data_IF_706643332695
#
_entry.id   IF_706643332695
#
_cell.length_a   1.000
_cell.length_b   1.000
_cell.length_c   1.000
_cell.angle_alpha   90.00
_cell.angle_beta   90.00
_cell.angle_gamma   90.00
#
_symmetry.space_group_name_H-M   'P 1'
#
loop_
_entity.id
_entity.type
_entity.pdbx_description
1 polymer ?
#
# COMPACT_ATOMS: atom_id res chain seq x y z
N UNK A 1 6.34 22.53 12.89
CA UNK A 1 5.78 21.94 12.43
C UNK A 1 5.87 20.54 13.21
N UNK A 2 5.23 20.02 14.31
CA UNK A 2 5.37 19.14 15.24
C UNK A 2 4.79 17.67 14.57
N UNK A 3 4.57 17.84 13.24
CA UNK A 3 3.62 16.54 12.53
C UNK A 3 4.62 15.77 11.51
N UNK A 4 5.54 16.36 11.44
CA UNK A 4 6.72 15.48 9.95
C UNK A 4 7.07 14.33 10.59
N UNK A 5 7.28 14.34 11.76
CA UNK A 5 8.42 12.49 11.94
C UNK A 5 6.91 11.90 12.14
N UNK A 6 5.49 11.62 12.16
CA UNK A 6 5.16 10.82 12.33
C UNK A 6 4.56 10.28 10.95
N UNK A 7 4.53 11.68 10.00
CA UNK A 7 4.71 11.05 8.43
C UNK A 7 5.42 10.55 7.82
N UNK A 8 7.00 10.77 8.19
CA UNK A 8 7.97 10.29 7.96
C UNK A 8 8.08 8.41 8.49
N UNK A 9 7.77 8.26 10.19
CA UNK A 9 7.75 6.93 10.57
C UNK A 9 6.75 6.55 9.89
N UNK A 10 5.50 6.69 9.16
CA UNK A 10 4.55 5.97 7.86
C UNK A 10 4.88 5.87 7.09
N UNK A 11 5.91 6.63 6.44
CA UNK A 11 6.27 6.51 5.28
C UNK A 11 7.29 5.58 5.20
N UNK A 12 8.01 5.00 5.67
CA UNK A 12 9.08 4.16 5.89
C UNK A 12 8.35 2.89 6.44
N UNK A 13 7.64 2.86 7.00
CA UNK A 13 7.03 1.68 7.33
C UNK A 13 6.42 1.17 6.21
N UNK A 14 5.72 2.08 5.43
CA UNK A 14 4.79 1.67 4.62
C UNK A 14 5.76 0.99 3.18
N UNK A 15 6.94 1.49 3.06
CA UNK A 15 8.08 1.39 1.88
C UNK A 15 8.85 0.16 2.27
N UNK A 16 8.70 -0.31 3.46
CA UNK A 16 8.90 -1.39 4.01
C UNK A 16 8.66 -2.66 3.23
N UNK A 17 6.88 -2.39 3.88
CA UNK A 17 5.98 -3.27 3.03
C UNK A 17 5.26 -3.60 1.92
N UNK A 18 5.61 -1.95 0.89
CA UNK A 18 5.62 -1.81 -0.17
C UNK A 18 6.38 -3.11 -1.09
N UNK A 19 8.04 -3.13 -0.53
CA UNK A 19 9.11 -3.88 -1.41
C UNK A 19 8.87 -5.22 -1.07
N UNK A 20 8.16 -5.61 -0.13
CA UNK A 20 8.02 -7.39 -0.30
C UNK A 20 6.89 -7.29 -1.03
N UNK A 21 5.66 -6.15 -0.87
CA UNK A 21 4.78 -6.45 -1.90
C UNK A 21 5.51 -6.50 -3.44
N UNK A 22 6.21 -5.68 -3.75
CA UNK A 22 6.64 -5.30 -5.19
C UNK A 22 7.24 -6.85 -5.45
N UNK A 23 8.16 -7.35 -4.65
CA UNK A 23 9.01 -9.06 -4.78
C UNK A 23 7.63 -9.69 -5.56
N UNK A 24 6.42 -9.73 -4.55
CA UNK A 24 4.99 -10.76 -5.02
C UNK A 24 4.32 -10.37 -6.50
N UNK A 25 4.16 -8.86 -6.60
CA UNK A 25 3.81 -8.52 -8.23
C UNK A 25 5.05 -9.11 -8.93
N UNK A 26 5.90 -8.94 -9.11
CA UNK A 26 6.79 -9.50 -9.97
C UNK A 26 6.91 -10.58 -10.32
N UNK A 27 6.78 -11.79 -9.32
CA UNK A 27 6.78 -13.04 -9.47
C UNK A 27 5.38 -13.43 -10.02
N UNK A 28 4.37 -12.91 -9.81
CA UNK A 28 3.03 -13.12 -10.40
C UNK A 28 2.34 -12.80 -11.57
N UNK A 29 3.62 -12.00 -12.50
CA UNK A 29 3.02 -11.11 -13.64
C UNK A 29 3.27 -12.23 -14.77
N UNK A 30 4.15 -13.60 -14.53
CA UNK A 30 3.49 -14.33 -15.73
C UNK A 30 2.62 -15.33 -15.39
N UNK A 31 2.47 -15.48 -14.44
CA UNK A 31 0.65 -16.31 -13.82
C UNK A 31 -0.28 -15.01 -14.63
N UNK A 32 -0.41 -13.91 -14.22
CA UNK A 32 -1.32 -12.77 -14.81
C UNK A 32 -1.43 -12.60 -16.29
N UNK A 33 -0.60 -12.64 -16.53
CA UNK A 33 -0.58 -13.25 -18.56
C UNK A 33 -1.61 -13.96 -18.85
N UNK A 34 -1.18 -15.41 -18.62
CA UNK A 34 -2.24 -16.61 -18.45
C UNK A 34 -3.70 -16.68 -18.38
N UNK A 35 -3.89 -15.75 -17.33
CA UNK A 35 -5.17 -15.67 -17.00
C UNK A 35 -5.70 -14.12 -16.61
N UNK A 36 -6.00 -13.03 -17.71
CA UNK A 36 -5.93 -11.95 -18.19
C UNK A 36 -6.92 -11.61 -16.95
N UNK A 37 -8.13 -12.11 -16.11
CA UNK A 37 -9.05 -11.97 -15.17
C UNK A 37 -8.49 -11.17 -14.15
N UNK A 38 -6.74 -11.73 -13.82
CA UNK A 38 -5.87 -11.39 -12.77
C UNK A 38 -5.12 -9.92 -13.22
N UNK A 39 -4.75 -9.45 -14.14
CA UNK A 39 -4.04 -8.39 -14.66
C UNK A 39 -4.30 -6.76 -13.78
N UNK A 40 -5.90 -6.92 -13.38
CA UNK A 40 -6.58 -5.96 -12.86
C UNK A 40 -5.99 -6.03 -11.51
N UNK A 41 -6.24 -7.16 -10.75
CA UNK A 41 -5.70 -6.44 -9.50
C UNK A 41 -4.56 -6.66 -9.53
N UNK A 42 -3.66 -7.10 -10.65
CA UNK A 42 -1.90 -7.11 -10.25
C UNK A 42 -1.97 -5.53 -10.55
N UNK A 43 -2.27 -4.61 -11.72
CA UNK A 43 -2.27 -3.53 -11.86
C UNK A 43 -2.70 -2.16 -10.47
N UNK A 44 -3.54 -2.53 -9.86
CA UNK A 44 -4.68 -2.05 -8.52
C UNK A 44 -3.30 -2.16 -7.89
N UNK A 45 -2.07 -3.59 -7.26
CA UNK A 45 -1.63 -3.77 -6.00
C UNK A 45 -0.48 -2.42 -6.46
N UNK A 46 -0.14 -2.59 -7.71
CA UNK A 46 0.78 -1.75 -9.24
C UNK A 46 0.96 -0.33 -8.27
N UNK A 47 -0.23 0.30 -8.38
CA UNK A 47 -0.66 1.44 -8.19
C UNK A 47 -0.38 1.65 -6.64
N UNK A 48 -0.55 0.68 -5.58
CA UNK A 48 0.28 1.16 -3.93
C UNK A 48 1.60 0.82 -3.99
N UNK A 49 1.97 0.08 -5.10
CA UNK A 49 3.61 0.06 -4.57
C UNK A 49 4.10 1.70 -5.48
N UNK A 50 3.45 1.55 -6.63
CA UNK A 50 3.50 3.28 -7.47
C UNK A 50 3.83 4.34 -6.43
N UNK A 51 2.92 4.37 -5.99
CA UNK A 51 2.21 5.53 -4.95
C UNK A 51 3.24 5.60 -3.83
N UNK A 52 3.45 4.66 -3.06
CA UNK A 52 4.43 4.69 -1.85
C UNK A 52 5.76 4.74 -2.26
N UNK A 53 6.41 4.48 -3.35
CA UNK A 53 7.64 4.85 -3.65
C UNK A 53 7.55 6.41 -4.39
N UNK A 54 6.72 6.72 -5.14
CA UNK A 54 6.51 8.40 -5.53
C UNK A 54 6.37 9.34 -3.85
N UNK A 55 5.46 9.15 -3.43
CA UNK A 55 5.19 9.57 -1.77
C UNK A 55 6.62 9.70 -1.10
N UNK A 56 6.92 8.46 -0.79
CA UNK A 56 8.67 8.56 -0.48
C UNK A 56 9.46 9.86 -0.93
N UNK A 57 9.69 9.45 -2.31
CA UNK A 57 10.63 9.66 -3.02
C UNK A 57 9.91 11.40 -2.78
N UNK A 58 9.00 11.88 -2.90
CA UNK A 58 8.59 13.03 -2.51
C UNK A 58 9.11 13.87 -1.44
N UNK A 59 9.16 12.90 0.20
CA UNK A 59 9.07 13.05 1.01
C UNK A 59 10.61 13.52 1.37
N UNK A 60 11.46 12.35 0.78
CA UNK A 60 13.02 12.50 1.07
C UNK A 60 14.01 14.15 0.12
N UNK A 61 13.39 14.16 -1.12
CA UNK A 61 13.61 14.84 -2.25
C UNK A 61 13.22 16.14 -1.35
N UNK A 62 11.62 16.31 -2.08
CA UNK A 62 11.15 17.57 -1.91
C UNK A 62 10.78 18.37 -0.47
N UNK A 63 10.55 17.59 0.02
CA UNK A 63 10.21 17.56 1.56
C UNK A 63 11.83 18.24 2.66
N UNK A 64 12.58 17.15 2.52
CA UNK A 64 13.04 16.73 3.49
C UNK A 64 15.40 17.81 2.76
N UNK A 65 15.36 17.58 1.20
CA UNK A 65 15.96 18.39 0.09
C UNK A 65 15.80 19.29 -0.08
N UNK A 66 14.32 19.78 -0.02
CA UNK A 66 13.98 21.40 -0.65
C UNK A 66 14.26 20.40 -2.40
N UNK A 67 14.62 19.95 -3.07
CA UNK A 67 14.90 19.61 -4.13
C UNK A 67 13.60 20.12 -5.03
N UNK A 68 14.09 20.35 -6.25
CA UNK A 68 12.86 20.75 -7.45
C UNK A 68 12.46 19.59 -7.95
N UNK A 69 11.28 19.04 -8.20
CA UNK A 69 10.65 17.96 -8.84
C UNK A 69 9.87 18.07 -9.82
N UNK A 70 10.24 16.79 -10.59
CA UNK A 70 9.03 17.23 -11.69
C UNK A 70 7.22 16.96 -11.92
N UNK A 71 6.59 17.68 -12.62
CA UNK A 71 5.21 17.86 -12.39
C UNK A 71 4.74 16.55 -12.79
N UNK A 72 5.09 15.68 -13.11
CA UNK A 72 5.17 13.95 -13.59
C UNK A 72 5.23 13.29 -12.26
N UNK A 73 5.76 13.74 -11.19
CA UNK A 73 6.04 12.94 -9.84
C UNK A 73 4.75 12.98 -9.14
N UNK A 74 3.98 14.60 -9.44
CA UNK A 74 3.10 15.07 -8.72
C UNK A 74 1.73 14.35 -9.59
N UNK A 75 1.83 14.12 -10.60
CA UNK A 75 0.52 13.23 -11.13
C UNK A 75 0.64 12.01 -10.48
N UNK A 76 1.92 11.05 -10.83
CA UNK A 76 1.77 9.97 -10.71
C UNK A 76 1.74 9.76 -9.50
N UNK A 77 1.77 10.54 -7.78
CA UNK A 77 1.18 10.46 -6.64
C UNK A 77 -0.27 10.86 -6.70
N UNK A 78 -1.02 12.02 -7.25
CA UNK A 78 -2.45 11.70 -7.26
C UNK A 78 -3.06 10.33 -7.73
N UNK A 79 -2.73 10.30 -8.77
CA UNK A 79 -3.36 9.13 -9.99
C UNK A 79 -3.16 7.78 -9.01
N UNK A 80 -2.22 7.37 -8.61
CA UNK A 80 -1.86 6.36 -7.75
C UNK A 80 -2.39 5.94 -6.25
N UNK A 81 -2.43 7.72 -5.81
CA UNK A 81 -2.75 8.15 -4.34
C UNK A 81 -4.30 7.72 -4.65
N UNK A 82 -5.03 8.39 -5.43
CA UNK A 82 -6.61 7.97 -5.57
C UNK A 82 -7.34 6.59 -5.62
N UNK A 83 -6.09 6.02 -6.42
CA UNK A 83 -6.48 4.56 -6.33
C UNK A 83 -6.10 3.62 -5.06
N UNK A 84 -5.61 3.90 -4.97
CA UNK A 84 -4.77 3.96 -3.32
C UNK A 84 -5.33 3.27 -2.06
N UNK A 85 -6.09 5.09 -1.96
CA UNK A 85 -6.91 5.08 -1.37
C UNK A 85 -8.56 4.85 -1.53
N UNK A 86 -8.75 4.55 -2.42
CA UNK A 86 -10.13 3.82 -2.60
C UNK A 86 -9.56 2.32 -2.10
N UNK A 87 -8.49 1.46 -2.50
CA UNK A 87 -8.54 0.22 -2.41
C UNK A 87 -7.71 -0.34 -0.58
N UNK A 88 -7.49 0.66 -0.30
CA UNK A 88 -6.78 0.71 1.49
C UNK A 88 -8.20 0.97 1.99
N UNK A 89 -9.47 1.66 1.48
CA UNK A 89 -10.71 1.93 2.29
C UNK A 89 -11.17 1.13 2.12
N UNK A 90 -11.41 0.04 0.99
CA UNK A 90 -12.26 -0.90 0.90
C UNK A 90 -11.39 -2.34 1.53
N UNK A 91 -10.44 -2.65 1.54
CA UNK A 91 -9.20 -3.43 2.48
C UNK A 91 -9.48 -2.98 3.69
N UNK A 92 -9.41 -1.61 4.26
CA UNK A 92 -9.76 -1.29 5.95
C UNK A 92 -11.34 -2.19 6.21
N UNK A 93 -12.13 -1.66 5.35
CA UNK A 93 -13.84 -1.94 5.92
C UNK A 93 -13.79 -3.51 5.35
N UNK A 94 -13.12 -4.39 5.14
CA UNK A 94 -13.57 -5.65 5.04
C UNK A 94 -12.69 -6.25 5.80
N UNK A 95 -11.42 -5.80 6.14
CA UNK A 95 -10.66 -6.53 7.60
C UNK A 95 -11.61 -6.07 8.63
N UNK A 96 -12.19 -4.86 9.09
CA UNK A 96 -12.95 -4.90 10.07
C UNK A 96 -13.95 -5.37 10.20
N UNK A 97 -14.91 -5.61 9.19
CA UNK A 97 -16.18 -6.85 8.68
C UNK A 97 -15.37 -8.23 9.20
N UNK A 98 -14.98 -8.24 8.47
CA UNK A 98 -13.76 -9.88 8.89
C UNK A 98 -13.44 -9.95 10.68
N UNK A 99 -12.80 -9.07 11.62
CA UNK A 99 -12.93 -9.26 12.64
C UNK A 99 -14.25 -9.14 13.83
N UNK A 100 -15.01 -8.58 13.35
CA UNK A 100 -16.59 -8.36 13.92
C UNK A 100 -17.26 -9.50 13.51
N UNK A 101 -17.29 -10.40 12.86
CA UNK A 101 -17.88 -11.38 12.42
C UNK A 101 -17.20 -12.94 12.16
N UNK A 102 -17.13 -13.45 13.04
CA UNK A 102 -15.95 -15.01 13.42
C UNK A 102 -16.64 -15.98 12.58
N UNK A 103 -17.72 -15.92 12.04
CA UNK A 103 -17.79 -16.86 11.16
C UNK A 103 -17.37 -16.73 9.70
N UNK A 104 -16.96 -15.42 9.35
CA UNK A 104 -16.32 -15.48 8.35
C UNK A 104 -14.80 -16.01 8.26
N UNK A 105 -14.39 -15.77 9.60
CA UNK A 105 -12.72 -16.55 9.73
C UNK A 105 -12.89 -17.65 10.19
N UNK A 106 -13.69 -18.51 10.77
CA UNK A 106 -14.44 -19.61 10.61
C UNK A 106 -14.09 -20.34 9.09
N UNK A 107 -14.94 -19.91 8.32
CA UNK A 107 -14.97 -20.12 7.28
C UNK A 107 -13.91 -19.90 6.38
N UNK A 108 -12.64 -18.78 6.43
CA UNK A 108 -11.45 -18.96 5.68
C UNK A 108 -10.71 -19.81 6.28
N UNK A 109 -10.62 -20.08 8.03
CA UNK A 109 -10.09 -21.34 8.33
C UNK A 109 -10.60 -22.82 7.84
N UNK A 110 -11.82 -22.97 7.83
CA UNK A 110 -11.87 -24.58 6.72
C UNK A 110 -11.51 -24.27 5.39
N UNK A 111 -11.65 -23.56 4.49
CA UNK A 111 -10.86 -23.53 3.20
C UNK A 111 -9.54 -23.53 3.32
N UNK A 112 -8.65 -22.82 4.38
CA UNK A 112 -7.37 -22.68 4.43
C UNK A 112 -6.79 -24.93 4.56
N UNK A 113 -7.86 -25.25 5.56
CA UNK A 113 -7.57 -26.66 5.92
C UNK A 113 -8.15 -27.48 4.90
N UNK A 114 -9.14 -26.99 4.36
CA UNK A 114 -8.91 -28.02 2.64
C UNK A 114 -7.92 -27.68 1.78
N UNK A 115 -7.59 -27.18 1.84
CA UNK A 115 -6.40 -26.52 0.43
C UNK A 115 -4.51 -27.22 1.32
N UNK A 116 -4.93 -27.82 2.67
CA UNK A 116 -3.35 -28.26 3.22
C UNK A 116 -3.14 -29.35 2.63
N UNK A 117 -1.91 -29.31 1.88
CA UNK A 117 -1.55 -30.79 1.95
C UNK A 117 -1.78 -31.88 2.89
N UNK A 118 -1.68 -32.85 3.18
CA UNK A 118 -2.04 -34.28 4.20
C UNK A 118 -0.88 -34.31 5.21
N UNK A 119 0.61 -33.99 4.77
CA UNK A 119 1.83 -33.63 5.44
C UNK A 119 2.52 -32.29 5.46
N UNK A 120 1.81 -31.23 5.56
CA UNK A 120 1.78 -30.11 5.94
C UNK A 120 2.79 -29.71 7.12
N UNK A 121 2.50 -30.17 7.91
CA UNK A 121 2.67 -30.46 9.61
C UNK A 121 2.48 -29.11 10.29
N UNK A 122 1.58 -28.33 10.15
CA UNK A 122 0.85 -26.64 10.19
C UNK A 122 -0.45 -27.46 11.20
N UNK A 123 -0.24 -27.16 12.36
CA UNK A 123 -1.28 -27.61 13.41
C UNK A 123 -2.60 -26.38 13.10
N UNK A 124 -3.80 -27.10 13.32
CA UNK A 124 -5.05 -25.95 13.31
C UNK A 124 -4.30 -24.71 14.38
N UNK A 125 -3.87 -25.14 15.25
CA UNK A 125 -3.81 -23.83 16.53
C UNK A 125 -2.90 -23.00 16.24
N UNK A 126 -1.64 -23.13 14.84
CA UNK A 126 -0.65 -22.27 14.38
C UNK A 126 -1.66 -21.77 13.14
N UNK A 127 -2.21 -22.45 12.55
CA UNK A 127 -3.40 -21.90 11.62
C UNK A 127 -4.07 -20.59 11.70
N UNK A 128 -4.45 -20.79 13.11
CA UNK A 128 -5.76 -19.91 13.68
C UNK A 128 -5.07 -18.49 14.14
N UNK A 129 -3.57 -18.88 15.05
CA UNK A 129 -2.72 -17.79 15.32
C UNK A 129 -2.31 -17.12 13.82
N UNK A 130 -1.78 -17.47 12.78
CA UNK A 130 -1.51 -16.68 11.94
C UNK A 130 -2.56 -15.95 11.30
N UNK A 131 -3.93 -16.77 10.87
CA UNK A 131 -5.23 -16.21 10.29
C UNK A 131 -5.19 -15.06 11.07
N UNK A 132 -5.42 -14.62 12.51
CA UNK A 132 -5.89 -13.74 13.16
C UNK A 132 -4.32 -12.64 12.94
N UNK A 133 -2.78 -12.92 13.25
CA UNK A 133 -2.02 -12.26 12.57
C UNK A 133 -2.50 -11.54 11.91
N UNK A 134 -2.36 -12.66 10.43
CA UNK A 134 -2.47 -11.36 9.73
C UNK A 134 -3.84 -10.69 9.19
N UNK A 135 -5.37 -10.60 9.86
CA UNK A 135 -5.95 -10.02 9.78
C UNK A 135 -5.54 -8.79 10.55
N UNK A 136 -5.00 -8.93 11.72
CA UNK A 136 -4.81 -7.64 12.79
C UNK A 136 -3.75 -6.90 12.13
N UNK A 137 -2.73 -7.34 10.90
CA UNK A 137 -1.26 -6.55 10.90
C UNK A 137 -2.07 -6.20 9.27
N UNK A 138 -3.16 -6.72 8.24
CA UNK A 138 -3.75 -5.79 7.04
C UNK A 138 -4.50 -5.00 7.48
N UNK A 139 -5.42 -5.21 8.83
CA UNK A 139 -6.28 -3.89 9.61
C UNK A 139 -5.40 -2.59 9.72
N UNK A 140 -4.25 -2.62 10.41
CA UNK A 140 -3.17 -1.66 10.70
C UNK A 140 -2.74 -1.31 9.40
N UNK A 141 -2.06 -1.97 8.65
CA UNK A 141 -1.14 -1.35 7.33
C UNK A 141 -2.10 -0.43 6.24
N UNK A 142 -3.82 -0.78 5.89
CA UNK A 142 -4.88 -0.83 5.33
C UNK A 142 -5.21 0.94 6.13
N UNK A 143 -5.34 0.82 7.40
CA UNK A 143 -5.17 2.15 8.36
C UNK A 143 -4.22 3.20 8.09
N UNK A 144 -3.17 2.66 8.15
CA UNK A 144 -1.87 3.52 8.04
C UNK A 144 -1.77 4.06 6.20
N UNK A 145 -1.98 2.92 5.92
CA UNK A 145 -2.17 3.25 4.04
C UNK A 145 -3.01 4.49 3.85
N UNK A 146 -4.26 4.14 4.05
CA UNK A 146 -5.48 5.60 4.24
C UNK A 146 -4.75 6.64 4.87
N UNK A 147 -4.32 6.61 6.23
CA UNK A 147 -4.26 8.06 6.71
C UNK A 147 -2.98 8.83 6.27
N UNK A 148 -1.78 7.98 5.27
CA UNK A 148 -0.63 8.48 4.88
C UNK A 148 -0.97 9.25 3.27
N UNK A 149 -1.86 8.50 2.67
CA UNK A 149 -2.60 9.23 1.48
C UNK A 149 -3.13 10.27 1.53
N UNK A 150 -4.25 10.50 2.62
CA UNK A 150 -4.68 11.39 2.93
C UNK A 150 -3.63 12.54 3.30
N UNK A 151 -2.68 12.38 4.10
CA UNK A 151 -1.37 13.38 4.11
C UNK A 151 -0.73 13.54 3.10
N UNK A 152 -0.19 13.07 2.30
CA UNK A 152 0.23 13.10 1.04
C UNK A 152 -0.05 14.02 -0.04
N UNK A 153 -1.44 13.95 0.20
CA UNK A 153 -2.12 14.77 -1.12
C UNK A 153 -2.62 15.73 -0.55
N UNK A 154 -2.72 16.36 0.85
CA UNK A 154 -2.53 17.14 1.68
C UNK A 154 -1.30 18.12 1.47
N UNK A 155 -0.17 17.33 1.86
CA UNK A 155 1.13 18.06 1.89
C UNK A 155 1.65 18.17 0.10
N UNK A 156 1.44 17.93 -0.87
CA UNK A 156 1.42 18.06 -2.23
C UNK A 156 1.09 19.57 -2.43
N UNK A 157 -0.40 19.95 -1.70
CA UNK A 157 -1.06 21.06 -2.21
C UNK A 157 -0.25 22.22 -1.19
N UNK A 158 0.67 22.16 0.06
CA UNK A 158 1.13 22.97 0.78
C UNK A 158 2.61 22.74 0.27
N UNK A 159 3.15 21.90 -0.59
CA UNK A 159 4.68 22.03 -0.93
C UNK A 159 4.47 22.17 -2.76
N UNK A 160 3.43 22.44 -3.04
CA UNK A 160 3.21 22.94 -4.10
C UNK A 160 4.53 23.46 -5.01
N UNK A 161 4.97 24.65 -4.34
CA UNK A 161 6.41 25.42 -4.81
C UNK A 161 7.92 24.04 -5.11
N UNK A 162 8.14 22.88 -4.97
CA UNK A 162 8.46 22.05 -5.04
C UNK A 162 8.49 21.20 -6.43
N UNK A 163 7.20 21.58 -7.05
CA UNK A 163 7.12 21.19 -8.68
C UNK A 163 6.77 22.51 -9.32
N UNK A 164 7.04 23.51 -8.97
CA UNK A 164 7.18 24.90 -10.24
C UNK A 164 8.58 24.66 -10.87
N UNK A 165 8.48 24.85 -12.60
CA UNK A 165 9.71 25.16 -12.68
C UNK A 165 10.42 26.70 -12.28
N UNK A 166 11.80 27.03 -12.62
CA UNK A 166 12.22 28.32 -12.16
C UNK A 166 11.57 29.00 -13.50
N UNK A 167 10.90 29.98 -13.62
CA UNK A 167 10.34 30.72 -14.13
C UNK A 167 11.81 31.47 -14.50
N UNK A 168 12.64 31.70 -16.10
CA UNK A 168 14.09 32.42 -16.49
C UNK A 168 15.01 30.92 -16.40
N UNK A 169 15.10 29.89 -17.17
CA UNK A 169 16.30 29.55 -17.88
C UNK A 169 15.76 29.42 -19.51
N UNK A 170 16.97 30.55 -20.30
CA UNK A 170 16.87 30.65 -21.52
C UNK A 170 17.54 29.98 -22.28
N UNK A 171 17.11 28.86 -22.90
CA UNK A 171 17.56 28.10 -23.89
C UNK A 171 18.79 28.15 -24.77
#
# INVERSE_FOLDING_TARGET
>A
MKNLVIYRIIAYLLLFVAAFLSAGIFLSIPAALMAPATLLPLFLMSCIVIYTYCSWRFLVRGIDKKMLLKPSLRDLIRINGYITLVLAGLMLFQMIVMLTQPELINEILDQLRAAQPENAGITDEMLTKWTHFILRFLTAYSALLVIHTFLTLRMIKQYAYVFDEPADMPE
#
